data_IF_589875424876
#
_entry.id   IF_589875424876
#
_cell.length_a   1.000
_cell.length_b   1.000
_cell.length_c   1.000
_cell.angle_alpha   90.00
_cell.angle_beta   90.00
_cell.angle_gamma   90.00
#
_symmetry.space_group_name_H-M   'P 1'
#
loop_
_entity.id
_entity.type
_entity.pdbx_description
1 polymer ?
#
# COMPACT_ATOMS: atom_id res chain seq x y z
N UNK A 1 11.98 9.43 0.34
CA UNK A 1 10.76 9.30 0.27
C UNK A 1 9.99 10.27 -0.46
N UNK A 2 9.12 9.97 -1.55
CA UNK A 2 8.54 10.31 -2.40
C UNK A 2 6.81 10.90 -2.04
N UNK A 3 5.92 11.82 -1.82
CA UNK A 3 4.57 11.98 -2.15
C UNK A 3 4.34 12.28 -3.39
N UNK A 4 3.33 11.43 -3.88
CA UNK A 4 2.81 12.66 -5.17
C UNK A 4 1.01 12.46 -5.53
N UNK A 5 0.25 13.08 -6.35
CA UNK A 5 -0.78 13.20 -6.49
C UNK A 5 -0.92 13.58 -7.85
N UNK A 6 -1.84 13.12 -8.58
CA UNK A 6 -2.40 13.69 -9.81
C UNK A 6 -4.03 13.31 -9.85
N UNK A 7 -4.17 14.42 -10.29
CA UNK A 7 -5.96 14.76 -10.65
C UNK A 7 -6.23 15.09 -11.81
N UNK A 8 -7.46 14.81 -12.40
CA UNK A 8 -8.20 15.04 -13.38
C UNK A 8 -9.17 16.47 -13.58
N UNK A 9 -9.12 17.05 -14.45
CA UNK A 9 -9.90 18.03 -14.48
C UNK A 9 -10.33 18.29 -15.95
N UNK A 10 -11.64 17.78 -16.26
CA UNK A 10 -12.65 18.13 -17.47
C UNK A 10 -12.11 19.72 -17.97
N UNK A 11 -11.69 19.65 -19.73
CA UNK A 11 -11.53 20.85 -20.35
C UNK A 11 -9.98 21.25 -19.90
N UNK A 12 -8.76 21.08 -18.78
CA UNK A 12 -7.56 20.84 -18.40
C UNK A 12 -6.99 20.01 -18.40
N UNK A 13 -7.62 18.67 -18.19
CA UNK A 13 -6.29 17.43 -18.30
C UNK A 13 -6.28 17.27 -16.93
N UNK A 14 -4.99 16.79 -17.36
CA UNK A 14 -4.26 16.25 -16.13
C UNK A 14 -3.43 17.20 -15.21
N UNK A 15 -2.78 17.27 -13.77
CA UNK A 15 -2.40 18.06 -13.83
C UNK A 15 -1.34 16.78 -12.17
N UNK A 16 -0.34 17.09 -12.23
CA UNK A 16 0.44 16.72 -11.03
C UNK A 16 1.69 16.93 -10.68
N UNK A 17 1.60 16.45 -9.19
CA UNK A 17 2.74 16.95 -7.95
C UNK A 17 3.41 16.12 -7.58
N UNK A 18 4.50 16.39 -7.46
CA UNK A 18 5.27 15.11 -6.41
C UNK A 18 6.56 16.06 -5.92
N UNK A 19 6.53 15.70 -4.20
CA UNK A 19 7.70 15.91 -3.61
C UNK A 19 8.41 15.08 -2.77
N UNK A 20 9.55 15.46 -2.58
CA UNK A 20 10.25 14.59 -0.86
C UNK A 20 9.23 15.18 0.22
N UNK A 21 9.07 14.29 0.63
CA UNK A 21 8.43 13.93 1.77
C UNK A 21 9.29 13.20 3.03
N UNK A 22 10.20 12.83 2.78
CA UNK A 22 11.58 12.42 3.77
C UNK A 22 11.54 13.26 5.28
N UNK A 23 11.73 14.94 5.08
CA UNK A 23 12.00 15.26 6.04
C UNK A 23 10.89 16.01 6.50
N UNK A 24 9.34 16.26 5.85
CA UNK A 24 8.41 17.09 6.20
C UNK A 24 7.27 16.49 6.17
N UNK A 25 6.08 16.60 6.81
CA UNK A 25 4.82 16.22 6.68
C UNK A 25 4.38 16.08 4.90
N UNK A 26 3.59 15.33 4.63
CA UNK A 26 2.59 15.08 3.18
C UNK A 26 2.22 16.60 3.40
N UNK A 27 0.99 16.56 3.75
CA UNK A 27 0.57 17.89 3.95
C UNK A 27 1.16 19.48 3.76
N UNK A 28 2.07 19.72 4.79
CA UNK A 28 2.81 21.00 4.42
C UNK A 28 3.64 21.07 3.00
N UNK A 29 3.74 19.63 2.45
CA UNK A 29 4.72 20.04 1.34
C UNK A 29 3.53 20.28 -0.16
N UNK A 30 2.54 19.47 0.01
CA UNK A 30 1.27 20.04 -1.22
C UNK A 30 0.47 21.13 -0.58
N UNK A 31 0.39 21.89 0.58
CA UNK A 31 -0.62 22.63 0.31
C UNK A 31 -0.55 24.18 -0.35
N UNK A 32 0.79 24.35 -0.74
CA UNK A 32 0.37 25.25 -2.06
C UNK A 32 0.01 24.91 -3.37
N UNK A 33 0.18 23.32 -3.72
CA UNK A 33 0.33 22.77 -4.92
C UNK A 33 -1.44 22.80 -5.01
N UNK A 34 -2.71 22.76 -4.09
CA UNK A 34 -3.86 22.21 -3.92
C UNK A 34 -4.95 23.55 -4.72
N UNK A 35 -4.33 24.83 -4.94
CA UNK A 35 -4.84 25.44 -5.60
C UNK A 35 -4.78 24.68 -7.54
N UNK A 36 -3.82 24.70 -7.48
CA UNK A 36 -3.85 24.21 -8.80
C UNK A 36 -4.10 22.59 -9.10
N UNK A 37 -4.17 21.75 -7.98
CA UNK A 37 -4.46 20.36 -8.38
C UNK A 37 -6.32 20.35 -8.04
N UNK A 38 -6.78 20.68 -9.15
CA UNK A 38 -8.23 20.66 -9.05
C UNK A 38 -8.72 19.96 -9.86
N UNK A 39 -9.81 19.17 -9.98
CA UNK A 39 -10.83 18.19 -10.63
C UNK A 39 -11.30 17.34 -9.55
N UNK A 40 -12.50 16.70 -10.04
CA UNK A 40 -13.27 15.93 -9.69
C UNK A 40 -12.74 14.42 -8.90
N UNK A 41 -11.68 13.92 -9.74
CA UNK A 41 -11.10 12.39 -9.56
C UNK A 41 -9.60 12.56 -9.99
N UNK A 42 -8.77 11.99 -8.51
CA UNK A 42 -7.38 12.04 -8.37
C UNK A 42 -6.92 10.41 -7.74
N UNK A 43 -5.59 10.68 -7.74
CA UNK A 43 -4.93 9.50 -7.42
C UNK A 43 -3.78 9.74 -6.82
N UNK A 44 -2.93 9.20 -5.53
CA UNK A 44 -1.59 9.82 -4.65
C UNK A 44 -1.29 8.45 -4.00
N UNK A 45 -0.27 8.66 -4.52
CA UNK A 45 0.89 7.54 -3.65
C UNK A 45 1.95 8.31 -2.79
N UNK A 46 2.49 7.72 -1.87
CA UNK A 46 3.29 7.61 -1.05
C UNK A 46 4.30 6.63 -1.08
N UNK A 47 5.95 6.65 -1.92
CA UNK A 47 6.60 5.62 -1.97
C UNK A 47 7.95 6.65 -1.33
N UNK A 48 7.92 4.73 -1.01
CA UNK A 48 9.96 4.73 -0.63
C UNK A 48 10.82 4.99 -1.66
N UNK A 49 11.03 4.49 -2.96
CA UNK A 49 11.83 4.76 -4.21
C UNK A 49 11.43 5.69 -4.84
N UNK A 50 10.27 5.44 -5.80
CA UNK A 50 9.80 5.77 -6.89
C UNK A 50 9.28 7.05 -7.28
N UNK A 51 9.32 8.04 -7.78
CA UNK A 51 8.34 8.99 -8.05
C UNK A 51 6.86 8.61 -8.86
N UNK A 52 5.90 8.63 -8.34
CA UNK A 52 4.93 8.39 -8.51
C UNK A 52 3.45 9.31 -8.27
N UNK A 53 2.47 9.88 -8.25
CA UNK A 53 1.96 8.77 -10.01
C UNK A 53 2.51 9.35 -10.89
N UNK A 54 2.73 8.30 -12.18
CA UNK A 54 3.78 8.34 -13.62
C UNK A 54 2.20 9.34 -14.61
N UNK A 55 2.46 10.23 -15.17
CA UNK A 55 1.48 10.43 -16.45
C UNK A 55 2.07 9.57 -17.55
N UNK A 56 1.36 9.18 -17.88
CA UNK A 56 1.61 8.25 -19.51
C UNK A 56 0.46 8.81 -21.16
N UNK A 57 1.24 9.27 -21.92
CA UNK A 57 1.12 8.65 -23.42
C UNK A 57 0.99 8.05 -23.79
N UNK A 58 -0.25 6.98 -24.47
CA UNK A 58 0.13 5.82 -25.11
C UNK A 58 -1.46 6.03 -26.30
N UNK A 59 -1.38 5.30 -27.07
CA UNK A 59 -2.37 4.64 -27.97
C UNK A 59 -3.64 4.53 -27.02
N UNK A 60 -3.66 4.35 -25.99
CA UNK A 60 -4.37 4.11 -24.96
C UNK A 60 -5.50 5.62 -24.36
N UNK A 61 -5.04 6.47 -24.65
CA UNK A 61 -4.82 8.00 -24.74
C UNK A 61 -3.94 8.34 -23.45
N UNK A 62 -4.42 9.49 -22.62
CA UNK A 62 -3.61 9.36 -21.43
C UNK A 62 -4.17 9.28 -20.23
N UNK A 63 -3.45 8.49 -19.26
CA UNK A 63 -3.74 7.84 -18.19
C UNK A 63 -2.45 8.67 -17.03
N UNK A 64 -2.75 8.32 -15.64
CA UNK A 64 -1.95 8.26 -14.61
C UNK A 64 -2.36 7.13 -13.77
N UNK A 65 -0.92 6.72 -13.66
CA UNK A 65 -0.83 5.05 -12.41
C UNK A 65 0.23 5.35 -11.78
N UNK A 66 -0.22 4.60 -10.39
CA UNK A 66 0.46 4.37 -9.35
C UNK A 66 0.25 2.95 -9.13
N UNK A 67 1.35 1.89 -8.48
CA UNK A 67 1.44 0.56 -8.58
C UNK A 67 2.29 0.42 -7.16
N UNK A 68 2.00 -0.56 -6.26
CA UNK A 68 2.45 -1.34 -5.07
C UNK A 68 2.55 -2.53 -5.30
N UNK A 69 3.47 -3.28 -4.89
CA UNK A 69 4.17 -4.68 -5.02
C UNK A 69 5.37 -4.47 -5.61
N UNK A 70 5.78 -5.69 -5.26
CA UNK A 70 7.32 -6.50 -6.07
C UNK A 70 6.97 -7.21 -7.00
N UNK A 71 7.76 -7.09 -8.20
CA UNK A 71 7.94 -7.78 -9.28
C UNK A 71 9.24 -8.69 -8.94
N UNK A 72 9.00 -10.04 -9.46
CA UNK A 72 10.04 -10.65 -9.29
C UNK A 72 11.69 -11.17 -10.82
N UNK A 73 9.99 -10.84 -11.74
CA UNK A 73 10.67 -11.24 -12.56
C UNK A 73 11.04 -9.84 -13.45
N UNK A 74 12.02 -8.91 -13.50
CA UNK A 74 11.98 -7.37 -13.73
C UNK A 74 12.84 -7.97 -15.16
N UNK A 75 14.41 -8.64 -14.73
CA UNK A 75 15.24 -8.91 -15.90
C UNK A 75 14.28 -9.70 -16.78
N UNK A 76 13.41 -10.40 -16.60
CA UNK A 76 12.31 -11.06 -17.70
C UNK A 76 11.73 -10.11 -18.81
N UNK A 77 11.41 -9.52 -17.72
CA UNK A 77 9.92 -8.39 -18.82
C UNK A 77 11.07 -7.66 -19.23
N UNK A 78 11.80 -7.30 -19.09
CA UNK A 78 12.92 -6.00 -19.56
C UNK A 78 13.31 -6.65 -21.16
N UNK A 79 13.59 -7.63 -21.30
CA UNK A 79 14.49 -8.02 -22.28
C UNK A 79 12.98 -8.13 -23.24
N UNK A 80 11.79 -8.34 -23.09
CA UNK A 80 10.95 -8.37 -24.05
C UNK A 80 10.02 -6.78 -24.00
N UNK A 81 10.47 -5.69 -23.77
CA UNK A 81 9.96 -4.18 -23.86
C UNK A 81 11.04 -3.70 -24.13
N UNK A 82 10.80 -3.01 -24.91
CA UNK A 82 11.95 -2.04 -25.76
C UNK A 82 11.46 -0.21 -25.16
N UNK A 83 12.00 -0.57 -24.06
CA UNK A 83 11.98 1.00 -23.45
C UNK A 83 13.33 2.04 -23.84
N UNK A 84 13.12 3.26 -23.44
CA UNK A 84 13.82 4.32 -24.07
C UNK A 84 14.71 4.32 -22.69
N UNK A 85 15.53 4.22 -22.22
CA UNK A 85 16.47 4.41 -20.70
C UNK A 85 16.16 5.47 -20.65
N UNK A 86 15.08 5.98 -19.31
CA UNK A 86 15.62 6.72 -18.60
C UNK A 86 16.53 7.30 -17.71
N UNK A 87 16.87 8.40 -17.27
CA UNK A 87 17.71 8.59 -16.54
C UNK A 87 18.67 8.24 -15.47
N UNK A 88 19.24 7.57 -15.05
CA UNK A 88 19.81 6.46 -14.14
C UNK A 88 19.78 5.03 -14.02
N UNK A 89 19.17 4.75 -15.48
CA UNK A 89 19.90 2.64 -15.84
C UNK A 89 19.02 1.90 -15.36
N UNK A 90 17.86 2.53 -14.16
CA UNK A 90 16.74 1.37 -13.83
C UNK A 90 16.01 1.85 -14.01
N UNK A 91 14.82 1.08 -14.32
CA UNK A 91 13.80 0.85 -14.73
C UNK A 91 12.61 0.93 -13.61
N UNK A 92 11.71 1.79 -13.37
CA UNK A 92 10.87 1.63 -12.15
C UNK A 92 9.53 1.06 -12.33
N UNK A 93 9.28 -0.04 -11.82
CA UNK A 93 8.28 -1.30 -11.71
C UNK A 93 6.97 -0.52 -12.00
N UNK A 94 6.80 0.87 -11.96
CA UNK A 94 5.60 1.41 -12.32
C UNK A 94 5.37 1.89 -13.71
N UNK A 95 6.65 2.13 -14.44
CA UNK A 95 6.99 2.23 -16.07
C UNK A 95 7.20 1.00 -16.62
N UNK A 96 7.31 0.10 -15.88
CA UNK A 96 7.14 -1.58 -16.60
C UNK A 96 6.10 -1.71 -16.20
N UNK A 97 4.96 -1.83 -15.45
CA UNK A 97 3.81 -2.23 -15.57
C UNK A 97 2.94 -1.26 -16.29
N UNK A 98 3.34 -0.22 -16.52
CA UNK A 98 2.77 0.66 -17.76
C UNK A 98 2.89 0.41 -19.22
N UNK A 99 4.54 -0.12 -19.21
CA UNK A 99 4.66 -0.99 -20.81
C UNK A 99 3.67 -2.15 -21.27
N UNK A 100 3.52 -2.66 -19.88
CA UNK A 100 2.87 -4.19 -19.92
C UNK A 100 1.56 -3.70 -20.37
N UNK A 101 0.90 -2.45 -19.82
CA UNK A 101 -0.94 -2.79 -20.04
C UNK A 101 -0.51 -2.06 -22.09
N UNK A 102 0.23 -0.69 -22.12
CA UNK A 102 0.63 -0.51 -23.25
C UNK A 102 0.73 -1.67 -25.01
N UNK A 103 0.95 -3.13 -23.81
CA UNK A 103 0.85 -4.06 -25.28
C UNK A 103 0.11 -4.60 -25.79
N UNK A 104 -1.37 -3.87 -25.14
CA UNK A 104 -2.92 -4.38 -25.19
C UNK A 104 -3.87 -3.19 -26.05
N UNK A 105 -5.26 -3.79 -26.97
CA UNK A 105 -5.28 -2.48 -27.72
C UNK A 105 -6.52 -1.81 -26.23
N UNK A 106 -6.92 -2.20 -25.14
CA UNK A 106 -7.37 -1.68 -24.04
C UNK A 106 -6.76 -1.59 -22.64
N UNK A 107 -7.30 -0.41 -21.93
CA UNK A 107 -6.48 -0.96 -20.31
C UNK A 107 -6.86 -2.19 -20.17
N UNK A 108 -8.39 -2.58 -19.94
CA UNK A 108 -8.58 -3.90 -19.01
C UNK A 108 -8.14 -4.69 -19.35
N UNK A 109 -7.82 -5.00 -20.89
CA UNK A 109 -6.43 -6.54 -21.53
C UNK A 109 -5.51 -5.97 -21.19
N UNK A 110 -4.88 -4.92 -21.11
CA UNK A 110 -3.54 -4.49 -20.61
C UNK A 110 -3.18 -4.94 -19.23
N UNK A 111 -4.47 -4.57 -18.24
CA UNK A 111 -4.38 -4.90 -16.73
C UNK A 111 -4.11 -6.42 -16.72
N UNK A 112 -5.15 -7.24 -17.28
CA UNK A 112 -5.27 -8.58 -17.54
C UNK A 112 -4.00 -9.14 -17.50
N UNK A 113 -3.27 -8.42 -18.84
CA UNK A 113 -1.75 -8.55 -19.48
C UNK A 113 -1.11 -8.69 -18.29
N UNK A 114 -0.68 -7.65 -17.45
CA UNK A 114 -0.04 -7.18 -16.40
C UNK A 114 -0.21 -8.26 -15.38
N UNK A 115 -1.21 -8.86 -15.07
CA UNK A 115 -0.88 -9.51 -13.69
C UNK A 115 -0.70 -10.79 -14.86
N UNK A 116 -0.45 -11.38 -15.38
CA UNK A 116 -0.12 -12.49 -16.32
C UNK A 116 1.35 -12.64 -16.41
N UNK A 117 1.75 -11.89 -16.57
CA UNK A 117 3.02 -11.65 -16.71
C UNK A 117 3.84 -11.27 -15.59
N UNK A 118 3.36 -10.55 -14.37
CA UNK A 118 4.14 -10.41 -13.29
C UNK A 118 4.35 -11.15 -12.51
N UNK A 119 5.38 -12.09 -12.32
CA UNK A 119 5.60 -12.93 -11.31
C UNK A 119 5.99 -12.41 -9.85
N UNK A 120 5.06 -11.92 -8.99
CA UNK A 120 4.75 -11.34 -8.04
C UNK A 120 4.10 -11.01 -7.10
N UNK A 121 3.22 -9.76 -6.58
CA UNK A 121 1.98 -8.82 -6.87
C UNK A 121 2.14 -7.66 -6.79
N UNK A 122 1.23 -6.68 -7.65
CA UNK A 122 1.25 -5.91 -8.33
C UNK A 122 -0.28 -5.36 -8.09
N UNK A 123 -0.56 -4.41 -7.33
CA UNK A 123 -2.48 -3.49 -7.33
C UNK A 123 -2.19 -2.46 -7.64
N UNK A 124 -2.84 -2.10 -8.44
CA UNK A 124 -3.03 -0.38 -9.60
C UNK A 124 -3.83 0.31 -9.70
N UNK A 125 -4.03 1.43 -9.23
CA UNK A 125 -4.64 2.32 -9.21
C UNK A 125 -4.04 2.89 -10.72
N UNK A 126 -4.93 3.09 -11.55
CA UNK A 126 -4.96 4.02 -13.05
C UNK A 126 -6.19 4.67 -13.02
N UNK A 127 -5.95 5.93 -13.45
CA UNK A 127 -6.91 7.33 -13.68
C UNK A 127 -7.03 7.48 -14.99
N UNK A 128 -7.96 7.62 -15.43
CA UNK A 128 -8.06 8.30 -16.65
C UNK A 128 -8.96 9.40 -17.24
N UNK A 129 -9.48 9.90 -18.16
CA UNK A 129 -10.79 10.92 -18.25
C UNK A 129 -11.97 10.69 -17.79
N UNK A 130 -12.10 8.99 -17.87
CA UNK A 130 -13.34 8.45 -18.12
C UNK A 130 -13.66 8.00 -16.89
N UNK A 131 -12.69 7.97 -15.72
CA UNK A 131 -12.65 7.01 -14.51
C UNK A 131 -11.27 6.51 -14.16
N UNK A 132 -11.47 6.13 -12.65
CA UNK A 132 -10.44 5.10 -11.99
C UNK A 132 -10.43 3.40 -11.93
N UNK A 133 -9.49 3.28 -12.71
CA UNK A 133 -9.62 1.49 -12.52
C UNK A 133 -8.86 1.00 -11.37
N UNK A 134 -9.15 0.37 -10.75
CA UNK A 134 -8.76 -0.28 -9.24
C UNK A 134 -8.64 -1.90 -9.87
N UNK A 135 -7.06 -2.20 -9.84
CA UNK A 135 -6.76 -3.47 -10.35
C UNK A 135 -6.03 -4.62 -9.41
N UNK A 136 -6.53 -5.08 -8.50
CA UNK A 136 -5.91 -6.21 -7.37
C UNK A 136 -4.73 -7.23 -7.68
N UNK A 137 -3.96 -7.35 -7.41
CA UNK A 137 -2.99 -8.31 -8.03
C UNK A 137 -3.35 -10.37 -7.94
N UNK A 138 -3.01 -11.10 -9.05
CA UNK A 138 -3.46 -11.72 -9.24
C UNK A 138 -4.07 -12.82 -7.90
N UNK A 139 -3.20 -12.70 -7.16
CA UNK A 139 -3.33 -13.89 -5.90
C UNK A 139 -3.68 -12.79 -4.56
N UNK A 140 -4.16 -12.02 -4.79
CA UNK A 140 -4.83 -11.37 -3.86
C UNK A 140 -4.11 -11.08 -2.88
N UNK A 141 -2.43 -10.52 -2.66
CA UNK A 141 -1.74 -10.39 -1.60
C UNK A 141 -1.66 -9.35 -1.12
N UNK A 142 -2.00 -8.26 -1.87
CA UNK A 142 -2.41 -6.91 -1.31
C UNK A 142 -3.82 -6.29 -1.52
N UNK A 143 -3.85 -5.98 -0.27
CA UNK A 143 -5.64 -5.64 -1.05
C UNK A 143 -6.04 -4.24 -1.36
N UNK A 144 -6.96 -4.13 -1.60
CA UNK A 144 -7.49 -2.73 -2.53
C UNK A 144 -9.20 -2.89 -2.04
N UNK A 145 -9.49 -1.96 -1.08
CA UNK A 145 -10.45 -1.93 -0.25
C UNK A 145 -11.33 -0.44 -1.29
N UNK A 146 -12.77 -0.59 -1.85
CA UNK A 146 -13.14 0.89 -2.43
C UNK A 146 -14.36 0.89 -1.18
N UNK A 147 -14.44 2.12 -1.29
CA UNK A 147 -15.12 3.46 -0.11
C UNK A 147 -16.31 3.63 -1.31
N UNK A 148 -17.70 3.94 -0.45
CA UNK A 148 -18.68 5.01 -0.87
C UNK A 148 -18.82 5.77 0.09
N UNK A 149 -19.57 6.71 -0.24
CA UNK A 149 -19.93 7.78 0.68
C UNK A 149 -20.97 8.45 -0.46
N UNK A 150 -22.10 9.44 0.08
CA UNK A 150 -23.12 10.33 -0.91
C UNK A 150 -22.07 11.24 -1.57
N UNK A 151 -22.12 11.17 -2.98
CA UNK A 151 -21.56 11.61 -3.88
C UNK A 151 -20.18 11.79 -4.21
N UNK A 152 -19.28 10.45 -3.45
CA UNK A 152 -18.10 9.88 -3.88
C UNK A 152 -17.88 9.05 -3.60
N UNK A 153 -16.88 8.21 -4.66
CA UNK A 153 -16.30 6.60 -4.44
C UNK A 153 -14.19 6.76 -4.20
N UNK A 154 -13.79 6.10 -3.43
CA UNK A 154 -12.42 6.23 -3.02
C UNK A 154 -12.44 4.66 -3.30
N UNK A 155 -10.65 4.41 -3.79
CA UNK A 155 -10.09 3.15 -3.62
C UNK A 155 -8.29 3.63 -3.01
N UNK A 156 -8.00 2.22 -2.00
CA UNK A 156 -7.36 2.50 -1.03
C UNK A 156 -6.86 1.12 -0.93
N UNK A 157 -5.43 0.68 -0.65
CA UNK A 157 -5.35 -0.25 0.29
C UNK A 157 -5.17 -0.79 1.35
N UNK A 158 -5.48 0.50 2.22
CA UNK A 158 -5.76 0.47 3.70
C UNK A 158 -7.39 1.10 4.51
N UNK A 159 -8.16 0.42 4.98
CA UNK A 159 -9.20 1.03 5.77
C UNK A 159 -9.50 1.59 6.37
N UNK A 160 -8.39 1.96 7.00
CA UNK A 160 -8.98 3.04 8.54
C UNK A 160 -8.85 4.52 8.10
N UNK A 161 -8.60 4.76 7.02
CA UNK A 161 -8.96 6.13 6.81
C UNK A 161 -9.98 6.51 6.35
N UNK A 162 -11.06 5.41 6.23
CA UNK A 162 -12.17 6.05 5.44
C UNK A 162 -13.17 5.98 6.56
N UNK A 163 -13.12 5.60 8.00
CA UNK A 163 -13.54 6.17 8.79
C UNK A 163 -13.56 7.82 9.05
N UNK A 164 -12.66 8.15 8.97
CA UNK A 164 -12.26 9.73 9.52
C UNK A 164 -12.63 10.81 8.25
N UNK A 165 -12.95 10.03 7.02
CA UNK A 165 -13.12 10.79 5.62
C UNK A 165 -15.02 10.49 5.41
N UNK A 166 -15.55 9.91 6.23
CA UNK A 166 -17.12 9.69 6.37
C UNK A 166 -17.18 8.66 4.77
N UNK A 167 -16.53 7.79 4.86
CA UNK A 167 -16.59 6.10 3.68
C UNK A 167 -17.18 5.36 4.90
N UNK A 168 -18.34 4.76 4.66
CA UNK A 168 -19.50 3.78 5.36
C UNK A 168 -19.82 2.79 4.90
N UNK A 169 -19.46 2.41 4.05
CA UNK A 169 -20.05 1.20 2.47
C UNK A 169 -18.71 0.97 1.86
N UNK A 170 -17.62 -0.41 2.57
CA UNK A 170 -17.16 -0.77 1.23
C UNK A 170 -17.11 -1.76 1.18
N UNK A 171 -16.21 -2.41 0.35
CA UNK A 171 -16.11 -3.74 -0.12
C UNK A 171 -14.42 -3.98 -0.84
N UNK A 172 -13.87 -5.09 -0.49
CA UNK A 172 -12.84 -5.26 -0.64
C UNK A 172 -13.12 -6.13 -2.28
N UNK A 173 -12.16 -6.02 -3.04
CA UNK A 173 -11.81 -6.34 -4.10
C UNK A 173 -11.17 -7.81 -4.45
N UNK A 174 -11.44 -8.86 -5.09
CA UNK A 174 -11.15 -10.36 -5.05
C UNK A 174 -10.21 -10.30 -5.16
N UNK A 175 -9.27 -11.66 -5.42
CA UNK A 175 -8.27 -12.06 -6.23
C UNK A 175 -7.96 -11.37 -7.83
N UNK A 176 -7.13 -10.78 -8.40
CA UNK A 176 -6.91 -10.22 -10.15
C UNK A 176 -8.40 -9.59 -10.28
N UNK A 177 -9.43 -9.28 -9.27
CA UNK A 177 -10.46 -8.45 -9.80
C UNK A 177 -10.18 -7.01 -10.30
N UNK A 178 -10.75 -6.59 -11.59
CA UNK A 178 -10.62 -5.16 -12.01
C UNK A 178 -11.98 -4.86 -11.81
N UNK A 179 -12.06 -3.34 -11.22
CA UNK A 179 -12.97 -2.24 -11.52
C UNK A 179 -12.35 -1.09 -11.94
N UNK A 180 -13.82 -0.51 -12.52
CA UNK A 180 -13.87 0.83 -13.22
C UNK A 180 -14.70 1.46 -12.11
N UNK A 181 -14.15 2.70 -11.46
CA UNK A 181 -14.48 3.55 -10.42
C UNK A 181 -15.07 4.73 -11.49
N UNK A 182 -16.67 4.97 -11.17
CA UNK A 182 -17.28 6.27 -11.62
C UNK A 182 -17.87 7.00 -10.76
N UNK A 183 -18.43 8.22 -11.27
CA UNK A 183 -18.72 9.20 -10.13
C UNK A 183 -20.31 8.18 -10.05
N UNK A 184 -20.71 7.64 -10.73
CA UNK A 184 -22.54 7.10 -10.55
C UNK A 184 -22.16 5.42 -9.78
N UNK A 185 -20.93 5.09 -9.71
CA UNK A 185 -20.95 3.62 -9.46
C UNK A 185 -19.22 2.92 -9.71
N UNK A 186 -19.42 1.71 -9.35
CA UNK A 186 -18.44 0.51 -9.38
C UNK A 186 -18.56 -0.02 -10.72
N UNK A 187 -17.87 -0.22 -11.81
CA UNK A 187 -18.24 -1.46 -12.71
C UNK A 187 -17.33 -2.97 -12.64
N UNK A 188 -17.75 -3.91 -12.33
CA UNK A 188 -16.60 -4.52 -12.20
C UNK A 188 -15.81 -4.99 -14.16
N UNK A 189 -14.82 -5.01 -14.34
CA UNK A 189 -14.58 -5.40 -15.37
C UNK A 189 -13.57 -7.14 -15.59
N UNK A 190 -13.16 -7.03 -14.78
CA UNK A 190 -12.61 -8.84 -14.90
C UNK A 190 -13.36 -9.30 -13.12
N UNK A 191 -13.83 -10.20 -13.20
CA UNK A 191 -14.68 -11.01 -11.80
C UNK A 191 -13.17 -11.42 -11.40
N UNK A 192 -13.29 -12.00 -9.67
CA UNK A 192 -12.38 -12.39 -8.81
C UNK A 192 -12.20 -13.66 -8.79
N UNK A 193 -10.94 -13.89 -9.00
CA UNK A 193 -10.11 -15.79 -8.74
C UNK A 193 -10.52 -16.15 -7.60
N UNK A 194 -10.40 -17.70 -7.81
CA UNK A 194 -10.83 -18.97 -7.05
C UNK A 194 -9.63 -18.33 -6.25
N UNK A 195 -8.15 -18.91 -6.47
CA UNK A 195 -7.29 -18.50 -5.78
C UNK A 195 -7.09 -17.63 -5.22
N UNK A 196 -6.78 -17.70 -3.62
CA UNK A 196 -5.92 -16.17 -2.74
C UNK A 196 -4.71 -16.72 -2.36
N UNK A 197 -4.02 -15.97 -2.27
CA UNK A 197 -2.86 -16.05 -1.67
C UNK A 197 -2.61 -14.83 -0.92
N UNK A 198 -3.37 -14.35 0.02
CA UNK A 198 -2.88 -13.01 0.99
C UNK A 198 -1.83 -12.93 2.08
N UNK A 199 -1.24 -12.05 2.25
CA UNK A 199 0.55 -12.34 3.18
C UNK A 199 -0.56 -12.18 4.38
N UNK A 200 -0.01 -12.78 4.75
CA UNK A 200 -0.18 -12.56 6.43
C UNK A 200 0.55 -11.85 7.63
N UNK A 201 1.01 -11.42 6.98
CA UNK A 201 2.51 -10.05 7.40
C UNK A 201 1.49 -8.80 7.53
N UNK A 202 0.19 -8.63 6.70
CA UNK A 202 -0.70 -7.64 6.82
C UNK A 202 -0.81 -7.66 8.36
N UNK A 203 -1.85 -8.63 8.79
CA UNK A 203 -2.19 -8.84 9.89
C UNK A 203 -0.92 -8.58 11.56
N UNK A 204 -0.09 -9.47 11.16
CA UNK A 204 0.74 -9.87 12.01
C UNK A 204 1.83 -8.59 12.56
N UNK A 205 2.19 -7.93 11.65
CA UNK A 205 3.06 -6.48 11.67
C UNK A 205 3.43 -5.40 10.69
N UNK A 206 2.58 -5.55 9.66
CA UNK A 206 2.46 -4.62 8.82
C UNK A 206 1.09 -4.18 8.73
N UNK A 207 0.26 -3.93 9.07
CA UNK A 207 -1.14 -3.53 8.79
C UNK A 207 -1.54 -2.78 9.91
N UNK A 208 -2.52 -1.31 9.46
CA UNK A 208 -2.47 -0.55 10.75
C UNK A 208 -3.66 -1.04 11.75
N UNK A 209 -3.54 -0.60 13.35
CA UNK A 209 -4.62 -1.43 13.92
C UNK A 209 -6.25 -1.48 13.65
N UNK A 210 -6.26 -0.52 13.14
CA UNK A 210 -7.76 -0.27 13.21
C UNK A 210 -8.43 -0.67 11.86
N UNK A 211 -7.22 -0.88 10.61
CA UNK A 211 -7.91 -1.86 9.46
C UNK A 211 -8.21 -3.23 9.94
N UNK A 212 -9.16 -3.90 8.51
CA UNK A 212 -9.21 -5.02 8.11
C UNK A 212 -9.41 -5.12 7.02
N UNK A 213 -9.04 -6.56 6.86
CA UNK A 213 -8.61 -7.44 5.54
C UNK A 213 -9.08 -8.51 6.19
N UNK A 214 -10.09 -8.82 4.04
CA UNK A 214 -11.19 -9.87 4.73
C UNK A 214 -12.03 -10.11 5.65
N UNK A 215 -12.38 -9.38 6.11
CA UNK A 215 -13.27 -9.55 7.09
C UNK A 215 -12.57 -9.43 8.68
N UNK A 216 -11.15 -9.69 8.70
CA UNK A 216 -10.64 -9.98 9.77
C UNK A 216 -9.69 -8.68 10.37
N UNK A 217 -10.16 -7.83 11.46
CA UNK A 217 -9.41 -6.55 12.25
C UNK A 217 -7.56 -7.04 12.38
N UNK A 218 -7.06 -6.27 12.21
CA UNK A 218 -5.86 -6.17 12.71
C UNK A 218 -5.63 -6.67 14.12
N UNK A 219 -6.13 -5.69 14.81
CA UNK A 219 -5.71 -5.36 16.09
C UNK A 219 -6.26 -6.56 17.14
N UNK A 220 -7.08 -7.09 16.31
CA UNK A 220 -8.43 -8.26 17.05
C UNK A 220 -7.57 -9.68 16.77
N UNK A 221 -6.81 -9.37 15.57
CA UNK A 221 -5.98 -10.75 15.14
C UNK A 221 -4.82 -11.03 16.10
N UNK A 222 -4.30 -10.17 16.03
CA UNK A 222 -2.91 -9.77 17.00
C UNK A 222 -3.07 -10.19 18.50
N UNK A 223 -4.38 -9.63 19.05
CA UNK A 223 -4.72 -10.04 20.77
C UNK A 223 -4.95 -11.55 20.38
N UNK A 224 -5.62 -12.22 19.63
CA UNK A 224 -6.00 -13.73 19.46
C UNK A 224 -4.47 -14.27 19.50
N UNK A 225 -3.82 -13.80 18.54
CA UNK A 225 -2.45 -14.80 18.69
C UNK A 225 -1.62 -14.45 19.41
N UNK A 226 -1.72 -13.70 20.95
CA UNK A 226 -0.94 -13.63 22.01
C UNK A 226 -1.76 -14.60 22.60
N UNK A 227 -3.19 -14.39 23.07
CA UNK A 227 -3.89 -15.73 23.71
C UNK A 227 -3.65 -16.99 23.24
N UNK A 228 -3.09 -17.48 22.01
CA UNK A 228 -3.03 -18.50 21.52
C UNK A 228 -1.41 -18.97 21.67
N UNK A 229 -0.32 -18.01 21.78
CA UNK A 229 0.78 -18.36 22.40
C UNK A 229 1.35 -18.90 23.71
N UNK A 230 0.14 -17.49 24.72
CA UNK A 230 0.09 -18.15 26.08
C UNK A 230 -0.28 -19.57 26.46
N UNK A 231 -1.76 -20.03 25.87
CA UNK A 231 -1.83 -21.29 25.86
C UNK A 231 -0.93 -22.63 25.36
N UNK A 232 0.10 -22.21 24.97
CA UNK A 232 0.97 -22.98 24.21
C UNK A 232 2.59 -23.23 25.16
N UNK A 233 2.73 -22.08 25.82
CA UNK A 233 3.61 -20.97 26.29
C UNK A 233 3.76 -22.34 28.19
N UNK A 234 4.88 -22.56 27.69
CA UNK A 234 5.76 -22.98 29.15
C UNK A 234 6.31 -22.57 29.76
N UNK A 235 6.88 -21.54 29.67
CA UNK A 235 7.37 -20.27 30.42
C UNK A 235 6.69 -19.39 31.35
N UNK A 236 7.25 -19.16 32.32
CA UNK A 236 6.98 -18.39 33.59
C UNK A 236 7.59 -17.25 33.60
N UNK A 237 7.06 -16.32 33.06
CA UNK A 237 7.76 -14.79 33.05
C UNK A 237 7.35 -13.67 34.26
N UNK A 238 8.13 -13.42 34.93
CA UNK A 238 7.17 -12.63 35.73
C UNK A 238 6.54 -11.05 34.96
N UNK A 239 6.85 -10.41 34.21
CA UNK A 239 6.57 -9.59 33.34
C UNK A 239 6.53 -10.18 31.71
N UNK A 240 4.93 -9.47 30.93
CA UNK A 240 4.89 -9.49 29.44
C UNK A 240 4.99 -8.01 29.40
N UNK A 241 5.67 -8.07 27.99
CA UNK A 241 5.75 -6.42 27.61
C UNK A 241 5.87 -7.18 25.93
N UNK A 242 5.09 -6.08 25.02
CA UNK A 242 5.38 -5.76 23.72
C UNK A 242 6.38 -4.52 22.94
N UNK A 243 6.94 -4.97 21.98
CA UNK A 243 7.96 -4.13 21.51
C UNK A 243 6.87 -3.20 20.12
N UNK A 244 7.36 -2.22 20.66
CA UNK A 244 6.19 -1.02 20.05
C UNK A 244 6.26 -1.10 18.53
N UNK A 245 5.17 -0.40 17.74
CA UNK A 245 3.65 -0.67 18.29
C UNK A 245 3.08 -2.30 17.40
N UNK A 246 3.63 -2.67 16.97
CA UNK A 246 3.12 -3.74 15.86
C UNK A 246 3.05 -5.06 17.03
N UNK A 247 3.87 -4.83 18.21
CA UNK A 247 3.88 -6.09 19.31
C UNK A 247 3.06 -5.96 20.33
N UNK A 248 2.65 -4.81 20.73
CA UNK A 248 1.74 -4.27 21.39
C UNK A 248 0.48 -5.34 22.23
N UNK A 249 -0.72 -5.22 21.03
CA UNK A 249 -1.42 -6.19 20.68
C UNK A 249 -1.22 -8.02 21.46
N UNK A 250 -0.06 -8.50 20.86
CA UNK A 250 -0.02 -9.42 21.10
C UNK A 250 0.56 -9.86 22.66
N UNK A 251 1.24 -8.88 23.19
CA UNK A 251 1.90 -8.87 24.09
C UNK A 251 0.56 -8.66 25.42
N UNK A 252 -0.39 -7.83 25.22
CA UNK A 252 -1.43 -7.79 25.42
C UNK A 252 -2.64 -9.09 25.57
N UNK A 253 -2.90 -9.69 24.56
CA UNK A 253 -3.98 -10.83 24.46
C UNK A 253 -3.02 -12.23 25.52
N UNK A 254 -1.73 -12.15 25.65
CA UNK A 254 -0.88 -12.69 25.87
C UNK A 254 -0.82 -12.67 27.63
N UNK A 255 -0.78 -11.44 27.95
CA UNK A 255 -0.91 -11.19 29.50
C UNK A 255 -2.39 -11.37 29.97
N UNK A 256 -3.04 -10.80 29.37
CA UNK A 256 -4.64 -11.59 29.88
C UNK A 256 -5.07 -12.85 29.77
N UNK A 257 -4.35 -13.50 28.96
CA UNK A 257 -4.76 -15.22 29.32
C UNK A 257 -3.96 -15.91 30.06
N UNK A 258 -2.71 -15.50 29.85
CA UNK A 258 -1.13 -16.24 31.29
C UNK A 258 -2.06 -15.52 32.83
N UNK A 259 -2.67 -14.60 32.60
CA UNK A 259 -2.61 -14.00 34.30
C UNK A 259 -1.23 -13.06 34.23
N UNK A 260 -0.41 -12.86 33.80
CA UNK A 260 0.95 -12.86 33.77
C UNK A 260 0.89 -11.24 33.87
N UNK A 261 1.20 -10.11 34.57
CA UNK A 261 1.17 -8.61 34.35
C UNK A 261 1.79 -8.30 33.19
N UNK A 262 1.06 -7.23 32.28
CA UNK A 262 1.56 -6.35 31.39
C UNK A 262 2.41 -5.27 31.60
N UNK A 263 3.72 -5.23 31.48
CA UNK A 263 4.57 -3.73 31.36
C UNK A 263 5.02 -3.06 30.31
N UNK A 264 5.32 -1.93 30.04
CA UNK A 264 5.94 -1.00 29.00
C UNK A 264 6.93 -0.56 29.41
N UNK A 265 7.70 -1.29 29.00
CA UNK A 265 9.66 -1.45 29.34
C UNK A 265 10.05 -0.65 27.93
N UNK A 266 9.59 -0.69 26.91
CA UNK A 266 9.92 -0.16 25.29
C UNK A 266 9.04 0.83 25.47
N UNK A 267 9.26 1.90 24.81
CA UNK A 267 8.80 2.97 24.23
C UNK A 267 9.60 3.21 22.94
N UNK A 268 8.88 3.61 22.30
CA UNK A 268 9.17 4.41 20.63
C UNK A 268 9.59 5.65 20.50
N UNK A 269 10.95 5.79 20.12
CA UNK A 269 11.23 7.18 19.72
C UNK A 269 11.12 7.62 18.32
N UNK A 270 9.80 8.19 18.51
CA UNK A 270 8.57 9.12 17.23
C UNK A 270 9.40 9.95 16.41
N UNK A 271 10.70 10.91 16.86
CA UNK A 271 11.41 11.44 15.70
C UNK A 271 12.29 10.56 15.28
N UNK A 272 12.82 9.20 15.06
CA UNK A 272 13.19 8.48 14.25
C UNK A 272 12.12 7.51 13.49
N UNK A 273 12.39 7.57 12.49
CA UNK A 273 11.69 6.68 11.11
C UNK A 273 12.12 5.70 11.01
N UNK A 274 13.58 5.18 11.07
CA UNK A 274 14.22 4.11 10.42
C UNK A 274 14.06 3.10 11.32
N UNK A 275 13.21 1.65 10.40
CA UNK A 275 13.28 0.31 11.17
C UNK A 275 14.57 -0.20 11.18
N UNK A 276 14.69 -0.56 12.30
CA UNK A 276 16.68 -1.16 12.72
C UNK A 276 16.35 -2.78 11.72
N UNK A 277 15.72 -3.23 11.44
CA UNK A 277 16.42 -4.19 10.35
C UNK A 277 15.54 -3.73 9.32
N UNK A 278 15.49 -2.58 8.62
CA UNK A 278 15.74 -2.12 7.08
C UNK A 278 16.39 -0.89 6.98
N UNK A 279 17.29 -0.92 6.11
CA UNK A 279 18.90 -0.36 6.10
C UNK A 279 18.30 0.83 4.88
N UNK A 280 18.17 1.73 4.98
CA UNK A 280 17.44 2.59 4.11
C UNK A 280 18.58 2.86 2.83
N UNK A 281 20.11 2.29 3.07
CA UNK A 281 21.25 2.21 1.94
C UNK A 281 21.99 0.63 2.12
N UNK A 282 21.75 -0.08 1.46
CA UNK A 282 22.57 -1.43 1.36
C UNK A 282 24.11 -1.16 1.55
N UNK A 283 24.66 -0.24 1.69
CA UNK A 283 26.03 0.54 2.01
C UNK A 283 26.52 0.84 3.45
N UNK A 284 25.49 0.62 4.20
CA UNK A 284 25.65 1.30 6.05
C UNK A 284 25.57 -0.31 6.57
N UNK A 285 26.45 -1.12 6.88
CA UNK A 285 26.78 -2.25 7.61
C UNK A 285 26.95 -1.86 9.13
N UNK A 286 27.03 -0.99 9.34
CA UNK A 286 26.91 -0.80 11.24
C UNK A 286 25.70 -0.35 11.36
N UNK A 287 24.51 0.11 10.68
CA UNK A 287 23.31 0.11 11.14
C UNK A 287 22.28 -1.58 11.39
N UNK A 288 22.68 -2.25 10.84
CA UNK A 288 22.24 -3.89 10.85
C UNK A 288 23.16 -4.26 12.94
N UNK A 289 23.91 -3.67 13.31
CA UNK A 289 24.65 -4.49 14.36
C UNK A 289 24.66 -3.44 15.38
N UNK A 290 23.45 -2.58 15.76
CA UNK A 290 23.03 -1.85 17.07
C UNK A 290 21.67 -2.01 17.40
N UNK A 291 21.38 -3.11 17.73
CA UNK A 291 20.36 -3.12 18.27
C UNK A 291 19.80 -2.14 19.71
N UNK A 292 20.90 -2.31 20.05
CA UNK A 292 20.88 -1.63 21.41
C UNK A 292 20.29 0.75 22.03
N UNK A 293 19.74 0.89 20.96
CA UNK A 293 19.34 2.40 21.27
C UNK A 293 17.94 2.01 21.30
N UNK A 294 17.36 1.14 22.17
CA UNK A 294 15.84 1.47 22.77
C UNK A 294 16.53 1.38 24.32
N UNK A 295 15.88 3.10 24.48
CA UNK A 295 16.01 3.63 25.55
C UNK A 295 15.02 3.23 26.66
N UNK A 296 15.92 2.22 27.39
CA UNK A 296 15.18 1.66 28.45
C UNK A 296 14.84 2.65 29.58
N UNK A 297 13.61 2.84 30.07
CA UNK A 297 13.23 3.76 31.20
C UNK A 297 13.64 3.08 32.27
N UNK A 298 14.37 3.56 33.19
CA UNK A 298 14.28 2.96 34.51
C UNK A 298 13.46 2.93 35.26
#
# INVERSE_FOLDING_TARGET
RRGGMAVYEKGRGFARSIHNIENSPFRTKFDSDLDELTGTMGIGCISDSDPQPLLIQSHLGSYAITTVGKINNEEELNGHIHFMEMSGGRINATELVAALINQRPTITEGLLYAQEQIKGSMSILLLTEDGLYASRDRLGRTPIVIGRKEGAFCASFESFAYINLGYTDYRELGPGEIVKIHADGVETLSAPREEMKICSFLWVYYGYPTSTYEGVNVEKMRYECGKRLARRDEAQPDIVAGVPDSGIAHAIGYANESGVPFARPFIKYTPTWPRSFMPQNEADPRRCSDPGKQASAD
#
